data_IF_864164925991
#
_entry.id   IF_864164925991
#
_cell.length_a   1.000
_cell.length_b   1.000
_cell.length_c   1.000
_cell.angle_alpha   90.00
_cell.angle_beta   90.00
_cell.angle_gamma   90.00
#
_symmetry.space_group_name_H-M   'P 1'
#
loop_
_entity.id
_entity.type
_entity.pdbx_description
1 polymer ?
#
# COMPACT_ATOMS: atom_id res chain seq x y z
N UNK A 1 -19.54 -1.91 -1.98
CA UNK A 1 -18.39 -1.66 -2.39
C UNK A 1 -17.83 -0.83 -3.37
N UNK A 2 -17.32 0.33 -3.48
CA UNK A 2 -16.54 1.16 -4.55
C UNK A 2 -15.23 0.91 -4.74
N UNK A 3 -14.35 0.42 -5.38
CA UNK A 3 -13.15 0.62 -5.02
C UNK A 3 -12.30 1.51 -6.11
N UNK A 4 -11.66 2.11 -6.08
CA UNK A 4 -10.75 2.77 -7.03
C UNK A 4 -9.10 2.71 -6.48
N UNK A 5 -8.70 2.20 -7.94
CA UNK A 5 -7.42 1.45 -8.00
C UNK A 5 -6.43 2.33 -8.82
N UNK A 6 -5.54 2.46 -8.46
CA UNK A 6 -4.45 3.95 -9.64
C UNK A 6 -2.74 3.01 -9.03
N UNK A 7 -2.54 2.72 -10.33
CA UNK A 7 -1.32 2.10 -10.20
C UNK A 7 -0.53 3.44 -10.62
N UNK A 8 0.54 3.24 -9.38
CA UNK A 8 1.20 5.01 -8.86
C UNK A 8 2.64 4.78 -9.70
N UNK A 9 2.39 5.93 -10.98
CA UNK A 9 3.92 6.02 -11.19
C UNK A 9 4.18 7.47 -10.40
N UNK A 10 5.55 7.31 -9.43
CA UNK A 10 5.95 9.09 -8.99
C UNK A 10 6.54 9.61 -9.97
N UNK A 11 6.68 9.44 -11.34
CA UNK A 11 6.40 10.86 -12.21
C UNK A 11 5.51 11.42 -12.87
N UNK A 12 4.56 10.39 -12.72
CA UNK A 12 2.78 10.99 -13.70
C UNK A 12 2.10 11.42 -12.20
N UNK A 13 2.27 10.45 -10.90
CA UNK A 13 0.75 11.22 -10.02
C UNK A 13 1.66 12.08 -8.90
N UNK A 14 0.63 13.25 -8.35
CA UNK A 14 0.51 13.72 -7.30
C UNK A 14 0.10 12.96 -5.96
N UNK A 15 0.91 12.32 -5.05
CA UNK A 15 0.57 12.06 -4.26
C UNK A 15 -0.11 12.56 -2.75
N UNK A 16 0.15 14.21 -3.18
CA UNK A 16 -0.71 14.69 -2.26
C UNK A 16 -2.29 15.08 -2.64
N UNK A 17 -1.77 14.86 -4.34
CA UNK A 17 -3.12 14.80 -4.92
C UNK A 17 -4.29 13.84 -4.11
N UNK A 18 -4.31 12.46 -4.61
CA UNK A 18 -3.99 10.95 -4.21
C UNK A 18 -5.04 11.03 -3.11
N UNK A 19 -3.66 11.33 -2.14
CA UNK A 19 -4.27 11.26 -0.72
C UNK A 19 -5.50 12.15 -0.24
N UNK A 20 -5.65 13.52 -0.88
CA UNK A 20 -6.92 14.10 -0.53
C UNK A 20 -7.87 14.23 -0.83
N UNK A 21 -7.98 13.37 -1.83
CA UNK A 21 -8.84 12.40 -2.85
C UNK A 21 -9.21 10.99 -2.22
N UNK A 22 -8.78 10.57 -1.33
CA UNK A 22 -8.74 9.62 -0.87
C UNK A 22 -9.48 10.23 0.69
N UNK A 23 -9.60 11.04 1.09
CA UNK A 23 -10.41 11.32 2.34
C UNK A 23 -11.49 11.09 2.79
N UNK A 24 -11.77 10.32 3.86
CA UNK A 24 -13.05 9.34 4.28
C UNK A 24 -13.44 8.80 3.64
N UNK A 25 -12.24 7.80 3.07
CA UNK A 25 -12.53 6.43 1.99
C UNK A 25 -11.38 5.55 2.77
N UNK A 26 -11.48 4.58 2.73
CA UNK A 26 -10.24 3.33 3.82
C UNK A 26 -9.13 3.53 2.41
N UNK A 27 -7.64 3.33 2.77
CA UNK A 27 -6.97 3.46 2.02
C UNK A 27 -6.12 2.19 2.44
N UNK A 28 -5.76 1.65 1.59
CA UNK A 28 -4.84 0.31 0.86
C UNK A 28 -3.71 0.91 0.33
N UNK A 29 -2.18 0.16 0.79
CA UNK A 29 -1.38 0.76 -0.06
C UNK A 29 -0.92 -0.59 -0.33
N UNK A 30 -0.37 -0.78 -1.74
CA UNK A 30 -0.36 -1.86 -2.26
C UNK A 30 1.08 -1.60 -2.37
N UNK A 31 2.57 -2.89 -2.30
CA UNK A 31 3.72 -2.44 -2.49
C UNK A 31 3.99 -3.88 -3.01
N UNK A 32 5.57 -3.56 -3.58
CA UNK A 32 5.87 -5.06 -4.05
C UNK A 32 7.58 -4.90 -3.68
N UNK A 33 8.21 -5.79 -2.94
CA UNK A 33 9.81 -6.12 -2.49
C UNK A 33 10.26 -4.82 -2.41
N UNK A 34 9.48 -3.82 -1.15
CA UNK A 34 9.95 -2.33 -0.84
C UNK A 34 11.91 -2.51 -0.30
N UNK A 35 11.89 -3.84 0.17
CA UNK A 35 13.14 -3.85 0.39
C UNK A 35 14.71 -2.97 -1.39
N UNK A 36 13.91 -3.50 -1.88
CA UNK A 36 14.50 -3.25 -3.45
C UNK A 36 14.58 -1.70 -3.82
N UNK A 37 13.81 -0.88 -3.63
CA UNK A 37 12.82 0.17 -3.58
C UNK A 37 13.19 1.26 -2.46
N UNK A 38 14.13 1.48 -1.53
CA UNK A 38 14.17 2.73 -0.58
C UNK A 38 13.37 4.02 -0.94
N UNK A 39 13.63 4.33 -2.22
CA UNK A 39 12.94 5.61 -2.29
C UNK A 39 11.51 5.44 -2.17
N UNK A 40 10.69 4.58 -2.37
CA UNK A 40 9.53 4.10 -2.14
C UNK A 40 8.93 3.79 -1.34
N UNK A 41 9.84 3.02 -0.39
CA UNK A 41 9.98 3.15 1.16
C UNK A 41 9.76 4.15 2.23
N UNK A 42 10.47 5.28 1.81
CA UNK A 42 10.37 6.45 2.02
C UNK A 42 9.13 7.50 2.18
N UNK A 43 8.83 7.14 0.71
CA UNK A 43 7.60 7.99 0.01
C UNK A 43 6.56 6.67 1.04
N UNK A 44 6.31 5.86 1.14
CA UNK A 44 5.01 5.42 1.95
C UNK A 44 5.34 5.10 3.34
N UNK A 45 6.34 5.69 4.27
CA UNK A 45 6.56 5.96 5.58
C UNK A 45 5.99 7.72 5.53
N UNK A 46 6.35 8.36 4.64
CA UNK A 46 5.57 10.06 4.45
C UNK A 46 4.24 10.04 4.15
N UNK A 47 3.80 9.09 3.83
CA UNK A 47 2.17 8.40 3.17
C UNK A 47 1.28 8.10 4.57
N UNK A 48 1.99 7.14 5.31
CA UNK A 48 1.56 7.04 6.30
C UNK A 48 1.95 7.47 7.66
N UNK A 49 2.65 8.08 7.81
CA UNK A 49 2.63 9.75 8.32
C UNK A 49 1.33 10.51 8.05
N UNK A 50 0.98 10.57 7.18
CA UNK A 50 -0.46 11.37 7.36
C UNK A 50 -0.98 10.87 7.31
N UNK A 51 -1.32 9.39 6.84
CA UNK A 51 -2.75 8.59 6.72
C UNK A 51 -2.44 7.19 7.71
N UNK A 52 -2.47 7.41 9.27
CA UNK A 52 -1.67 6.32 9.89
C UNK A 52 -3.27 5.35 10.09
N UNK A 53 -4.08 5.44 9.55
CA UNK A 53 -5.33 4.67 9.13
C UNK A 53 -4.94 3.75 7.78
N UNK A 54 -4.22 3.86 6.94
CA UNK A 54 -3.98 3.54 5.89
C UNK A 54 -3.25 1.61 6.22
N UNK A 55 -3.69 0.69 5.60
CA UNK A 55 -3.17 -0.88 5.76
C UNK A 55 -2.08 -0.95 4.60
N UNK A 56 -1.17 -1.49 4.75
CA UNK A 56 0.21 -2.09 3.78
C UNK A 56 -0.46 -3.38 3.00
N UNK A 57 -0.17 -3.46 2.02
CA UNK A 57 -0.34 -5.01 1.74
C UNK A 57 1.34 -5.07 0.66
N UNK A 58 2.27 -5.88 1.48
CA UNK A 58 3.61 -6.28 0.61
C UNK A 58 3.59 -7.30 0.06
N UNK A 59 3.42 -7.16 -1.28
CA UNK A 59 3.71 -8.28 -2.47
C UNK A 59 5.01 -8.32 -2.66
N UNK A 60 5.31 -10.08 -2.47
CA UNK A 60 7.08 -10.43 -2.50
C UNK A 60 7.59 -10.56 -1.32
N UNK A 61 8.89 -10.14 -0.96
CA UNK A 61 9.63 -10.97 0.15
C UNK A 61 9.25 -9.65 1.01
N UNK A 62 9.07 -10.06 2.37
CA UNK A 62 8.48 -9.16 3.51
C UNK A 62 9.43 -8.59 4.39
N UNK A 63 10.79 -7.94 3.69
CA UNK A 63 12.20 -8.19 4.99
C UNK A 63 11.72 -5.86 5.11
N UNK A 64 11.13 -5.21 4.35
CA UNK A 64 11.12 -3.76 4.85
C UNK A 64 9.20 -3.74 4.85
N UNK A 65 9.21 -3.76 6.40
CA UNK A 65 8.18 -3.52 6.78
C UNK A 65 7.82 -2.00 7.33
N UNK A 66 6.99 -1.34 6.89
CA UNK A 66 6.84 0.13 7.51
C UNK A 66 6.68 0.33 8.85
N UNK A 67 6.69 1.15 9.24
CA UNK A 67 5.95 0.84 11.33
C UNK A 67 4.91 2.00 11.08
N UNK A 68 4.50 2.95 10.53
CA UNK A 68 3.39 3.63 10.08
C UNK A 68 1.89 3.03 9.85
N UNK A 69 1.96 2.04 9.66
CA UNK A 69 0.80 1.28 9.19
C UNK A 69 -0.13 0.62 10.11
N UNK A 70 -1.79 1.00 9.79
CA UNK A 70 -2.55 0.43 11.13
C UNK A 70 -2.76 -0.74 10.79
N UNK A 71 -2.77 -1.57 9.76
CA UNK A 71 -2.69 -2.96 9.78
C UNK A 71 -0.91 -2.98 8.37
N UNK A 72 -0.93 -4.58 8.40
CA UNK A 72 0.76 -5.02 7.46
C UNK A 72 0.20 -6.33 7.36
N UNK A 73 -0.24 -6.92 5.99
CA UNK A 73 -0.35 -7.78 5.18
C UNK A 73 0.66 -8.25 4.38
N UNK A 74 1.76 -9.12 4.46
CA UNK A 74 2.89 -9.67 3.91
C UNK A 74 2.37 -11.07 3.09
N UNK A 75 2.09 -10.94 1.65
CA UNK A 75 1.74 -11.97 0.81
C UNK A 75 2.59 -13.29 0.48
N UNK A 76 3.68 -12.92 0.83
CA UNK A 76 4.97 -13.93 0.60
C UNK A 76 5.54 -14.12 -0.93
N UNK A 77 4.03 -13.59 -1.66
CA UNK A 77 4.84 -13.61 -2.91
C UNK A 77 3.64 -12.65 -4.04
N UNK A 78 4.31 -12.14 -5.12
CA UNK A 78 3.90 -11.43 -5.34
C UNK A 78 2.57 -11.50 -7.02
N UNK A 79 2.40 -13.17 -7.10
CA UNK A 79 1.40 -14.12 -7.82
C UNK A 79 -0.38 -13.43 -7.93
N UNK A 80 -0.66 -13.16 -8.92
CA UNK A 80 -2.52 -13.25 -8.89
C UNK A 80 -3.13 -13.58 -7.80
N UNK A 81 -2.99 -14.91 -7.15
CA UNK A 81 -3.53 -15.78 -6.09
C UNK A 81 -3.37 -14.78 -4.63
N UNK A 82 -2.12 -14.52 -4.41
CA UNK A 82 -1.56 -13.15 -3.52
C UNK A 82 -2.59 -12.36 -3.35
N UNK A 83 -2.44 -11.81 -4.82
CA UNK A 83 -3.53 -10.21 -4.41
C UNK A 83 -4.85 -10.85 -3.97
N UNK A 84 -5.47 -11.51 -4.88
CA UNK A 84 -6.74 -12.42 -4.17
C UNK A 84 -6.93 -12.86 -2.73
N UNK A 85 -6.14 -13.64 -2.41
CA UNK A 85 -5.96 -13.98 -0.85
C UNK A 85 -5.42 -12.52 0.15
N UNK A 86 -4.84 -11.60 -0.37
CA UNK A 86 -4.96 -10.62 0.53
C UNK A 86 -5.89 -9.54 0.54
N UNK A 87 -6.79 -9.43 -0.72
CA UNK A 87 -8.27 -8.96 -0.72
C UNK A 87 -9.26 -9.70 0.20
N UNK A 88 -9.25 -11.05 -0.31
CA UNK A 88 -10.49 -11.59 0.59
C UNK A 88 -9.76 -11.46 2.19
N UNK A 89 -8.62 -10.78 2.72
CA UNK A 89 -8.74 -11.19 4.18
C UNK A 89 -9.23 -9.20 4.44
N UNK A 90 -9.08 -8.21 3.27
CA UNK A 90 -9.87 -7.24 3.56
C UNK A 90 -10.94 -7.26 3.50
N UNK A 91 -11.78 -7.75 3.29
CA UNK A 91 -13.30 -7.54 2.81
C UNK A 91 -14.29 -8.70 3.67
N UNK A 92 -13.35 -9.58 4.47
CA UNK A 92 -14.55 -10.30 5.66
C UNK A 92 -14.59 -8.75 6.88
#
# INVERSE_FOLDING_TARGET
>A
MRVTAVDVDPAAHDLAVLLDESNGRSLVLVVRDLHRRPEQAVKVDALLARRPDAIVVEMGVPICRPRGAMAYIATHGSARVCAEAAAEVLTR
#
